data_IF_021145179271
#
_entry.id   IF_021145179271
#
_cell.length_a   1.000
_cell.length_b   1.000
_cell.length_c   1.000
_cell.angle_alpha   90.00
_cell.angle_beta   90.00
_cell.angle_gamma   90.00
#
_symmetry.space_group_name_H-M   'P 1'
#
loop_
_entity.id
_entity.type
_entity.pdbx_description
1 polymer ?
#
# COMPACT_ATOMS: atom_id res chain seq x y z
N UNK A 1 -21.28 -2.43 2.29
CA UNK A 1 -20.22 -2.03 0.82
C UNK A 1 -18.77 -2.67 1.11
N UNK A 2 -18.19 -2.74 0.10
CA UNK A 2 -16.82 -3.76 0.53
C UNK A 2 -15.77 -2.44 0.13
N UNK A 3 -14.37 -2.63 0.89
CA UNK A 3 -13.36 -1.14 -0.20
C UNK A 3 -12.85 -1.91 -0.89
N UNK A 4 -12.73 -1.35 -2.08
CA UNK A 4 -12.15 -1.90 -3.45
C UNK A 4 -10.40 -1.04 -3.21
N UNK A 5 -10.43 -0.33 -2.56
CA UNK A 5 -8.91 0.51 -3.39
C UNK A 5 -8.80 1.54 -1.85
N UNK A 6 -7.12 1.29 -1.17
CA UNK A 6 -6.52 2.05 -0.10
C UNK A 6 -5.22 2.82 -0.60
N UNK A 7 -5.55 4.17 -0.66
CA UNK A 7 -4.29 5.31 -0.50
C UNK A 7 -3.21 4.96 1.01
N UNK A 8 -2.40 5.01 0.59
CA UNK A 8 -1.36 4.34 1.69
C UNK A 8 -0.22 5.37 1.95
N UNK A 9 -0.08 6.60 2.42
CA UNK A 9 1.05 7.70 2.41
C UNK A 9 1.10 7.74 4.30
N UNK A 10 2.20 7.62 4.94
CA UNK A 10 2.69 7.68 5.98
C UNK A 10 4.06 8.09 6.06
N UNK A 11 4.43 8.83 7.12
CA UNK A 11 5.75 9.16 7.55
C UNK A 11 5.97 8.21 8.67
N UNK A 12 5.53 7.69 9.73
CA UNK A 12 6.05 6.37 10.43
C UNK A 12 5.66 5.39 9.54
N UNK A 13 6.61 4.14 9.50
CA UNK A 13 6.26 2.78 8.71
C UNK A 13 6.37 2.07 9.81
N UNK A 14 5.75 2.08 10.97
CA UNK A 14 5.82 1.02 11.70
C UNK A 14 4.79 0.25 11.42
N UNK A 15 4.20 -1.19 11.45
CA UNK A 15 3.59 -1.82 10.74
C UNK A 15 3.04 -1.76 10.15
N UNK A 16 2.74 -1.00 8.92
CA UNK A 16 2.58 -0.65 7.13
C UNK A 16 2.78 -1.84 6.70
N UNK A 17 3.53 -2.63 6.67
CA UNK A 17 3.60 -3.71 5.71
C UNK A 17 2.16 -4.98 5.81
N UNK A 18 2.53 -5.29 7.05
CA UNK A 18 1.52 -6.25 7.72
C UNK A 18 0.01 -5.40 7.14
N UNK A 19 -0.25 -4.33 7.71
CA UNK A 19 -1.72 -3.82 7.64
C UNK A 19 -1.81 -3.78 5.55
N UNK A 20 -0.89 -3.63 5.04
CA UNK A 20 -1.14 -3.56 3.39
C UNK A 20 -1.01 -4.85 3.06
N UNK A 21 -0.44 -5.78 3.65
CA UNK A 21 -1.02 -7.45 3.81
C UNK A 21 -2.51 -7.52 3.40
N UNK A 22 -2.61 -7.21 5.02
CA UNK A 22 -3.94 -7.86 5.26
C UNK A 22 -5.02 -7.10 4.57
N UNK A 23 -4.82 -6.03 3.87
CA UNK A 23 -5.79 -5.42 2.51
C UNK A 23 -5.53 -6.39 1.70
N UNK A 24 -4.94 -6.71 1.09
CA UNK A 24 -3.98 -7.58 -0.29
C UNK A 24 -5.15 -8.20 -0.03
N UNK A 25 -4.88 -9.09 1.00
CA UNK A 25 -5.51 -10.30 0.98
C UNK A 25 -7.59 -10.59 0.65
N UNK A 26 -7.57 -9.16 1.40
CA UNK A 26 -8.95 -9.04 1.25
C UNK A 26 -9.72 -9.03 -0.15
N UNK A 27 -8.49 -8.64 -1.25
CA UNK A 27 -8.75 -8.21 -2.61
C UNK A 27 -8.59 -6.62 -2.31
N UNK A 28 -7.84 -5.77 -2.15
CA UNK A 28 -8.24 -4.08 -2.07
C UNK A 28 -6.76 -3.72 -2.70
N UNK A 29 -6.96 -2.82 -3.97
CA UNK A 29 -5.59 -2.46 -4.50
C UNK A 29 -5.21 -1.46 -3.47
N UNK A 30 -3.83 -1.50 -3.35
CA UNK A 30 -2.85 -0.60 -2.64
C UNK A 30 -2.62 0.69 -3.52
N UNK A 31 -2.12 1.35 -3.29
CA UNK A 31 -1.72 2.59 -3.56
C UNK A 31 -0.72 3.23 -3.01
N UNK A 32 0.09 3.48 -3.79
CA UNK A 32 1.19 4.71 -2.83
C UNK A 32 2.11 5.17 -3.52
N UNK A 33 2.97 6.23 -2.83
CA UNK A 33 4.28 6.88 -3.61
C UNK A 33 5.07 7.29 -2.46
N UNK A 34 6.14 7.34 -3.35
CA UNK A 34 7.76 7.46 -2.27
C UNK A 34 8.22 6.40 -1.45
N UNK A 35 8.32 6.80 -0.57
CA UNK A 35 9.24 5.82 0.09
C UNK A 35 8.27 4.52 1.07
N UNK A 36 6.91 4.95 1.00
CA UNK A 36 5.45 4.36 1.25
C UNK A 36 5.70 3.00 0.09
N UNK A 37 5.86 3.44 -1.04
CA UNK A 37 5.39 2.40 -2.08
C UNK A 37 6.78 1.78 -2.19
N UNK A 38 7.92 2.11 -1.72
CA UNK A 38 9.12 1.49 -1.57
C UNK A 38 9.55 0.53 -0.57
N UNK A 39 8.95 0.71 0.70
CA UNK A 39 8.94 -0.31 1.55
C UNK A 39 7.86 -1.35 1.29
N UNK A 40 6.64 -1.29 0.47
CA UNK A 40 5.71 -2.36 0.22
C UNK A 40 6.44 -3.15 -0.63
N UNK A 41 6.82 -2.42 -2.05
CA UNK A 41 7.53 -3.33 -3.14
C UNK A 41 8.61 -4.02 -2.67
N UNK A 42 9.67 -3.60 -1.62
CA UNK A 42 10.86 -4.42 -1.26
C UNK A 42 10.24 -5.86 -0.06
N UNK A 43 8.54 -5.21 0.35
CA UNK A 43 7.93 -5.97 0.78
C UNK A 43 7.32 -7.73 0.18
N UNK A 44 7.52 -7.30 -1.04
CA UNK A 44 6.79 -8.08 -1.87
C UNK A 44 4.87 -8.06 -1.88
N UNK A 45 4.65 -7.00 -1.63
CA UNK A 45 3.35 -6.58 -1.70
C UNK A 45 2.74 -5.41 -2.98
N UNK A 46 1.73 -6.05 -3.94
CA UNK A 46 1.81 -5.34 -5.18
C UNK A 46 1.22 -4.05 -4.13
N UNK A 47 1.82 -3.21 -5.35
CA UNK A 47 1.85 -1.34 -4.76
C UNK A 47 1.25 -0.81 -6.10
N UNK A 48 0.32 -0.17 -6.22
CA UNK A 48 0.03 0.53 -7.90
C UNK A 48 1.09 1.92 -7.30
N UNK A 49 2.44 2.34 -8.19
CA UNK A 49 2.40 3.94 -7.99
C UNK A 49 1.47 4.97 -8.68
N UNK A 50 1.43 5.83 -7.99
CA UNK A 50 1.39 6.87 -8.36
C UNK A 50 2.12 8.30 -8.68
N UNK A 51 2.48 7.74 -9.99
CA UNK A 51 3.58 8.79 -10.48
C UNK A 51 2.53 10.30 -11.02
N UNK A 52 2.84 11.44 -10.60
CA UNK A 52 1.92 12.65 -10.66
C UNK A 52 1.28 12.26 -12.27
N UNK A 53 0.55 12.73 -12.62
CA UNK A 53 -0.19 13.22 -14.33
C UNK A 53 0.46 14.45 -14.20
#
# INVERSE_FOLDING_TARGET
>A
MKIQRALISVSDKTGIADFARALEKQGVDIISTGGTAELLRKKKIPVREISSF
#
